data_IF_724186720246
#
_entry.id   IF_724186720246
#
_cell.length_a   1.000
_cell.length_b   1.000
_cell.length_c   1.000
_cell.angle_alpha   90.00
_cell.angle_beta   90.00
_cell.angle_gamma   90.00
#
_symmetry.space_group_name_H-M   'P 1'
#
loop_
_entity.id
_entity.type
_entity.pdbx_description
1 polymer ?
#
# COMPACT_ATOMS: atom_id res chain seq x y z
N UNK A 1 7.97 24.86 -33.85
CA UNK A 1 6.91 23.87 -33.79
C UNK A 1 5.82 24.22 -33.33
N UNK A 2 4.47 24.20 -33.82
CA UNK A 2 3.11 24.67 -33.05
C UNK A 2 2.74 23.99 -31.80
N UNK A 3 2.27 24.23 -30.60
CA UNK A 3 1.96 23.83 -29.32
C UNK A 3 1.32 22.80 -29.65
N UNK A 4 -0.04 23.05 -30.83
CA UNK A 4 -1.07 21.85 -31.12
C UNK A 4 -0.06 20.57 -31.77
N UNK A 5 0.97 20.94 -32.71
CA UNK A 5 1.45 19.57 -33.25
C UNK A 5 2.60 18.84 -31.64
N UNK A 6 3.08 19.56 -31.16
CA UNK A 6 3.43 19.17 -29.61
C UNK A 6 2.90 17.94 -28.92
N UNK A 7 1.21 19.01 -28.86
CA UNK A 7 0.32 17.80 -28.03
C UNK A 7 -0.08 16.75 -28.67
N UNK A 8 -0.14 16.71 -30.11
CA UNK A 8 -0.74 15.65 -30.92
C UNK A 8 0.68 14.58 -31.14
N UNK A 9 1.51 14.90 -30.62
CA UNK A 9 2.81 13.87 -30.82
C UNK A 9 2.69 13.63 -29.61
N UNK A 10 2.61 13.87 -28.56
CA UNK A 10 2.47 13.01 -26.99
C UNK A 10 1.46 12.06 -26.98
N UNK A 11 0.08 12.70 -27.52
CA UNK A 11 -1.10 12.01 -26.97
C UNK A 11 -0.91 10.48 -28.53
N UNK A 12 -0.25 10.44 -29.44
CA UNK A 12 0.14 9.58 -30.49
C UNK A 12 1.18 8.54 -29.62
N UNK A 13 2.10 9.28 -29.15
CA UNK A 13 3.00 8.05 -28.12
C UNK A 13 2.32 7.64 -27.00
N UNK A 14 1.32 8.05 -26.21
CA UNK A 14 0.71 7.47 -24.73
C UNK A 14 -0.40 6.54 -25.96
N UNK A 15 -1.00 6.75 -27.46
CA UNK A 15 -1.82 5.23 -27.75
C UNK A 15 -0.70 4.53 -27.96
N UNK A 16 0.25 4.51 -28.72
CA UNK A 16 1.14 3.37 -29.02
C UNK A 16 2.18 2.63 -27.78
N UNK A 17 2.17 3.22 -26.83
CA UNK A 17 2.80 2.25 -25.61
C UNK A 17 1.22 2.01 -25.00
N UNK A 18 0.27 2.61 -24.81
CA UNK A 18 -0.93 1.81 -24.80
C UNK A 18 -1.08 0.04 -25.68
N UNK A 19 -1.18 0.33 -26.59
CA UNK A 19 -1.08 -0.71 -27.69
C UNK A 19 -0.26 -1.47 -27.36
N UNK A 20 0.85 -1.12 -27.04
CA UNK A 20 1.71 -2.16 -26.98
C UNK A 20 2.71 -2.44 -25.25
N UNK A 21 1.03 -2.50 -24.43
CA UNK A 21 1.02 -3.20 -23.40
C UNK A 21 1.47 -2.26 -22.27
N UNK A 22 2.39 -1.20 -22.45
CA UNK A 22 2.91 -0.40 -21.68
C UNK A 22 2.51 0.56 -21.06
N UNK A 23 1.59 0.54 -20.29
CA UNK A 23 0.92 1.25 -19.50
C UNK A 23 1.25 2.06 -18.59
N UNK A 24 2.76 2.03 -17.85
CA UNK A 24 3.27 2.66 -17.18
C UNK A 24 4.13 3.65 -18.01
N UNK A 25 4.47 3.41 -18.64
CA UNK A 25 5.53 4.26 -20.21
C UNK A 25 4.09 5.31 -20.31
N UNK A 26 2.88 4.82 -20.91
CA UNK A 26 2.18 5.84 -21.20
C UNK A 26 1.66 6.78 -19.96
N UNK A 27 1.43 6.61 -18.65
CA UNK A 27 1.61 7.16 -17.29
C UNK A 27 2.67 8.36 -17.32
N UNK A 28 3.69 7.64 -17.07
CA UNK A 28 5.13 8.92 -17.70
C UNK A 28 4.90 9.90 -18.55
N UNK A 29 5.18 9.93 -19.85
CA UNK A 29 4.57 10.35 -21.05
C UNK A 29 3.30 11.55 -20.88
N UNK A 30 2.40 10.89 -20.20
CA UNK A 30 1.65 12.19 -19.32
C UNK A 30 1.85 13.06 -18.29
N UNK A 31 2.94 12.41 -17.18
CA UNK A 31 3.31 13.49 -16.19
C UNK A 31 4.69 14.17 -16.68
N UNK A 32 5.35 13.89 -17.79
CA UNK A 32 6.65 14.52 -18.59
C UNK A 32 6.07 15.73 -19.15
N UNK A 33 4.80 15.74 -19.65
CA UNK A 33 3.88 16.37 -20.65
C UNK A 33 3.35 17.46 -19.91
N UNK A 34 2.21 17.16 -18.74
CA UNK A 34 1.93 18.25 -17.85
C UNK A 34 3.15 18.84 -17.21
N UNK A 35 3.88 18.82 -16.24
CA UNK A 35 5.41 19.44 -16.19
C UNK A 35 5.73 19.98 -16.96
N UNK A 36 6.23 19.78 -18.33
CA UNK A 36 6.68 20.82 -20.12
C UNK A 36 5.52 21.41 -20.23
N UNK A 37 4.12 21.70 -19.48
CA UNK A 37 3.24 22.68 -19.71
C UNK A 37 2.72 22.36 -21.42
N UNK A 38 2.97 21.13 -21.65
CA UNK A 38 2.66 20.57 -23.40
C UNK A 38 1.16 20.79 -23.47
N UNK A 39 0.32 20.25 -22.26
CA UNK A 39 -1.32 20.06 -22.55
C UNK A 39 -1.66 20.77 -21.47
N UNK A 40 -2.46 21.93 -21.57
CA UNK A 40 -2.87 23.02 -21.20
C UNK A 40 -3.74 22.43 -20.74
N UNK A 41 -3.70 22.68 -18.90
CA UNK A 41 -5.31 22.54 -18.28
C UNK A 41 -5.50 20.97 -17.75
N UNK A 42 -5.27 21.27 -16.55
CA UNK A 42 -5.38 19.84 -15.67
C UNK A 42 -6.91 19.18 -15.67
N UNK A 43 -7.70 20.50 -15.37
CA UNK A 43 -9.11 19.90 -15.32
C UNK A 43 -9.63 19.81 -16.31
N UNK A 44 -9.45 20.20 -17.72
CA UNK A 44 -9.99 19.11 -19.27
C UNK A 44 -9.19 18.03 -19.56
N UNK A 45 -8.23 17.71 -18.72
CA UNK A 45 -6.75 16.33 -19.45
C UNK A 45 -7.99 15.26 -18.98
N UNK A 46 -8.68 14.73 -18.28
CA UNK A 46 -9.45 13.60 -18.07
C UNK A 46 -10.39 13.32 -19.38
N UNK A 47 -11.30 14.53 -20.07
CA UNK A 47 -12.14 14.48 -21.06
C UNK A 47 -11.11 14.37 -22.36
N UNK A 48 -9.89 15.27 -21.99
CA UNK A 48 -9.75 14.82 -23.32
C UNK A 48 -9.26 13.82 -23.77
N UNK A 49 -7.96 13.13 -22.47
CA UNK A 49 -7.47 11.79 -22.71
C UNK A 49 -8.73 10.39 -22.77
N UNK A 50 -9.76 10.95 -22.56
CA UNK A 50 -11.11 9.89 -22.87
C UNK A 50 -11.32 9.92 -24.02
N UNK A 51 -11.38 11.21 -24.73
CA UNK A 51 -11.89 11.20 -26.86
C UNK A 51 -10.78 10.64 -27.36
N UNK A 52 -9.72 10.73 -26.98
CA UNK A 52 -8.81 10.19 -27.81
C UNK A 52 -8.00 8.91 -27.62
N UNK A 53 -8.16 8.72 -26.48
CA UNK A 53 -7.66 6.93 -25.75
C UNK A 53 -9.08 6.12 -25.99
N UNK A 54 -10.22 6.47 -26.23
CA UNK A 54 -11.32 5.45 -25.69
C UNK A 54 -11.44 5.16 -24.05
N UNK A 55 -12.84 4.79 -24.21
CA UNK A 55 -12.76 3.95 -22.79
C UNK A 55 -11.84 2.83 -22.50
N UNK A 56 -11.32 1.71 -23.49
CA UNK A 56 -10.45 0.92 -22.96
C UNK A 56 -8.99 1.69 -23.10
N UNK A 57 -8.68 2.63 -23.67
CA UNK A 57 -7.29 3.70 -23.59
C UNK A 57 -7.32 4.37 -21.94
N UNK A 58 -8.58 4.85 -21.77
CA UNK A 58 -8.36 5.61 -20.68
C UNK A 58 -8.08 4.66 -19.49
N UNK A 59 -9.40 3.66 -19.34
CA UNK A 59 -8.78 2.40 -18.31
C UNK A 59 -7.55 2.13 -18.12
N UNK A 60 -6.56 1.73 -19.43
CA UNK A 60 -5.59 1.36 -19.47
C UNK A 60 -4.37 2.20 -18.77
N UNK A 61 -4.97 3.46 -19.16
CA UNK A 61 -4.14 4.77 -18.68
C UNK A 61 -4.08 4.70 -17.47
N UNK A 62 -5.18 4.55 -16.84
CA UNK A 62 -5.71 4.93 -15.38
C UNK A 62 -4.82 3.46 -14.53
N UNK A 63 -4.84 2.68 -15.45
CA UNK A 63 -4.21 1.37 -14.92
C UNK A 63 -2.92 1.60 -14.55
N UNK A 64 -2.23 2.42 -15.53
CA UNK A 64 -0.68 2.36 -15.23
C UNK A 64 -0.91 3.44 -14.10
N UNK A 65 -1.26 4.35 -14.42
CA UNK A 65 -0.72 4.95 -12.65
C UNK A 65 -1.19 4.44 -11.71
N UNK A 66 -2.02 3.55 -11.56
CA UNK A 66 -2.68 3.04 -10.49
C UNK A 66 -1.24 2.08 -9.86
N UNK A 67 -0.90 1.74 -10.90
CA UNK A 67 0.12 0.64 -10.66
C UNK A 67 1.64 0.77 -10.63
N UNK A 68 1.98 2.38 -10.78
CA UNK A 68 2.92 2.88 -10.88
C UNK A 68 4.11 2.29 -9.76
N UNK A 69 5.29 2.16 -9.79
CA UNK A 69 5.74 1.49 -8.49
C UNK A 69 6.48 2.35 -7.79
N UNK A 70 6.22 2.75 -6.53
CA UNK A 70 7.22 3.16 -5.57
C UNK A 70 8.91 3.65 -6.04
N UNK A 71 9.22 4.94 -6.14
CA UNK A 71 10.48 5.12 -6.94
C UNK A 71 11.50 4.75 -5.64
N UNK A 72 11.23 4.57 -4.61
CA UNK A 72 11.98 4.24 -3.46
C UNK A 72 12.13 3.43 -2.90
N UNK A 73 11.45 1.92 -2.90
CA UNK A 73 10.99 1.10 -2.13
C UNK A 73 10.78 -0.17 -2.92
N UNK A 74 11.01 -1.50 -2.63
CA UNK A 74 10.72 -2.78 -2.88
C UNK A 74 8.73 -2.84 -2.10
N UNK A 75 8.48 -2.57 -3.32
CA UNK A 75 6.69 -2.65 -2.94
C UNK A 75 6.48 -2.50 -1.33
N UNK A 76 6.63 -1.45 -1.15
CA UNK A 76 6.24 -0.73 -0.07
C UNK A 76 7.13 -1.01 1.15
N UNK A 77 7.87 -1.45 0.98
CA UNK A 77 9.08 -2.04 2.14
C UNK A 77 10.10 -1.82 1.79
N UNK A 78 11.31 -1.01 3.35
CA UNK A 78 12.49 -1.35 3.07
C UNK A 78 13.27 -2.19 4.55
N UNK A 79 14.21 -2.17 3.54
CA UNK A 79 15.35 -2.73 5.35
C UNK A 79 15.42 -2.02 6.38
N UNK A 80 14.84 -2.53 7.59
CA UNK A 80 14.25 -1.52 9.00
C UNK A 80 15.81 -1.28 9.51
N UNK A 81 15.44 0.44 9.62
CA UNK A 81 17.15 0.83 9.78
C UNK A 81 17.45 0.68 11.16
N UNK A 82 16.33 0.90 12.14
CA UNK A 82 16.84 0.54 13.44
C UNK A 82 17.31 -1.03 13.70
N UNK A 83 17.18 -1.98 13.39
CA UNK A 83 17.70 -3.30 13.54
C UNK A 83 18.45 -3.83 12.40
N UNK A 84 18.99 -2.89 11.51
CA UNK A 84 19.24 -3.25 10.16
C UNK A 84 19.01 -4.69 9.50
N UNK A 85 18.00 -5.03 9.30
CA UNK A 85 16.71 -6.33 8.75
C UNK A 85 16.81 -7.12 9.38
N UNK A 86 17.36 -7.61 10.48
CA UNK A 86 17.74 -8.63 11.58
C UNK A 86 16.52 -9.09 12.35
N UNK A 87 15.30 -8.22 12.14
CA UNK A 87 14.59 -8.31 13.27
C UNK A 87 14.51 -8.21 14.47
N UNK A 88 15.76 -8.27 15.17
CA UNK A 88 15.87 -7.79 16.48
C UNK A 88 16.66 -7.06 17.03
N UNK A 89 16.78 -5.99 17.71
CA UNK A 89 17.85 -5.18 18.94
C UNK A 89 18.73 -5.94 19.40
N UNK A 90 19.60 -4.87 19.83
CA UNK A 90 20.82 -5.63 21.13
C UNK A 90 20.38 -6.00 21.97
N UNK A 91 20.47 -7.39 22.40
CA UNK A 91 20.14 -8.32 23.24
C UNK A 91 19.12 -9.17 22.65
N UNK A 92 18.82 -9.33 21.67
CA UNK A 92 17.87 -10.20 21.55
C UNK A 92 16.33 -9.93 21.29
N UNK A 93 16.43 -8.96 21.50
CA UNK A 93 15.05 -7.99 22.07
C UNK A 93 13.69 -8.36 20.80
N UNK A 94 12.85 -8.03 20.09
CA UNK A 94 11.92 -7.95 19.04
C UNK A 94 12.36 -6.34 18.67
N UNK A 95 12.73 -6.35 17.45
CA UNK A 95 12.32 -4.94 16.98
C UNK A 95 11.41 -4.66 16.77
N UNK A 96 10.67 -3.01 17.90
CA UNK A 96 9.67 -2.81 17.78
C UNK A 96 8.84 -2.15 16.61
N UNK A 97 10.04 -1.11 16.03
CA UNK A 97 9.63 -0.20 14.80
C UNK A 97 9.44 -1.34 13.61
N UNK A 98 9.60 -2.57 13.25
CA UNK A 98 9.60 -3.26 12.05
C UNK A 98 8.85 -4.79 12.74
N UNK A 99 8.20 -4.68 13.79
CA UNK A 99 7.37 -5.73 14.16
C UNK A 99 8.49 -7.58 14.61
N UNK A 100 9.68 -6.63 14.54
CA UNK A 100 11.05 -8.06 14.52
C UNK A 100 10.43 -9.11 13.09
N UNK A 101 9.92 -8.07 11.99
CA UNK A 101 9.94 -8.55 10.31
C UNK A 101 11.13 -8.55 9.63
N UNK A 102 11.91 -7.39 10.44
CA UNK A 102 13.19 -7.22 9.63
C UNK A 102 13.06 -5.85 8.67
N UNK A 103 11.90 -5.48 8.26
CA UNK A 103 11.60 -4.58 7.17
C UNK A 103 10.13 -3.79 7.64
N UNK A 104 10.42 -2.51 7.14
CA UNK A 104 10.17 -1.38 7.71
C UNK A 104 9.09 -1.00 6.60
N UNK A 105 7.66 -0.04 6.68
CA UNK A 105 7.12 0.43 5.77
C UNK A 105 8.30 1.44 5.12
N UNK A 106 7.18 1.81 3.59
CA UNK A 106 8.55 2.75 3.30
C UNK A 106 7.45 4.24 3.59
N UNK A 107 8.09 5.25 3.96
CA UNK A 107 8.09 6.65 4.47
C UNK A 107 7.14 7.15 3.20
N UNK A 108 8.00 7.01 1.98
CA UNK A 108 7.49 7.74 1.15
C UNK A 108 6.27 7.62 0.02
N UNK A 109 5.59 6.09 0.16
CA UNK A 109 4.14 5.47 -0.42
C UNK A 109 3.66 5.09 0.53
N UNK A 110 4.06 5.40 2.07
CA UNK A 110 2.95 4.85 3.80
C UNK A 110 3.28 3.33 3.24
N UNK A 111 3.95 2.90 2.69
CA UNK A 111 4.32 1.30 2.59
C UNK A 111 2.75 0.36 1.41
N UNK A 112 2.46 1.30 0.62
CA UNK A 112 1.61 1.21 -0.22
C UNK A 112 1.85 0.25 -1.49
N UNK A 113 3.47 0.63 -1.75
CA UNK A 113 4.30 0.04 -2.87
C UNK A 113 3.99 0.63 -4.20
N UNK A 114 3.50 1.94 -4.22
CA UNK A 114 3.37 2.25 -5.74
C UNK A 114 3.55 4.07 -5.21
N UNK A 115 3.68 4.87 -6.19
CA UNK A 115 3.89 5.72 -6.27
C UNK A 115 2.64 6.31 -5.79
N UNK A 116 2.99 8.11 -4.91
CA UNK A 116 2.39 8.27 -4.27
C UNK A 116 1.35 9.67 -5.32
N UNK A 117 0.35 9.67 -4.56
CA UNK A 117 -0.75 10.70 -5.25
C UNK A 117 0.02 12.26 -6.15
N UNK A 118 0.84 12.52 -5.50
CA UNK A 118 1.64 13.66 -5.93
C UNK A 118 2.19 12.87 -7.29
N UNK A 119 2.42 11.75 -7.76
CA UNK A 119 2.99 11.76 -9.34
C UNK A 119 1.95 11.93 -10.12
N UNK A 120 0.67 11.59 -9.44
CA UNK A 120 -0.90 11.73 -10.81
C UNK A 120 -0.91 12.91 -11.04
N UNK A 121 -1.32 13.70 -12.46
CA UNK A 121 -2.31 14.73 -12.23
C UNK A 121 -3.20 14.95 -11.57
N UNK A 122 -3.31 16.28 -11.02
CA UNK A 122 -4.56 15.99 -10.13
C UNK A 122 -5.80 15.69 -10.55
N UNK A 123 -6.21 16.32 -11.80
CA UNK A 123 -7.42 15.67 -12.55
C UNK A 123 -7.49 13.96 -12.71
N UNK A 124 -7.03 13.58 -12.29
CA UNK A 124 -7.03 11.86 -12.45
C UNK A 124 -6.58 11.01 -11.04
N UNK A 125 -6.69 12.24 -10.55
CA UNK A 125 -6.48 11.68 -8.89
C UNK A 125 -7.37 10.43 -8.17
N UNK A 126 -8.57 10.97 -8.71
CA UNK A 126 -10.26 10.74 -7.96
C UNK A 126 -9.89 9.06 -8.64
N UNK A 127 -9.87 9.18 -10.38
CA UNK A 127 -9.94 7.98 -11.32
C UNK A 127 -8.91 7.13 -10.55
N UNK A 128 -7.79 7.41 -10.39
CA UNK A 128 -6.47 6.57 -9.48
C UNK A 128 -6.68 5.78 -8.36
N UNK A 129 -7.58 6.67 -7.32
CA UNK A 129 -7.85 6.09 -6.12
C UNK A 129 -9.19 5.42 -6.17
N UNK A 130 -9.93 5.30 -7.31
CA UNK A 130 -10.92 4.48 -6.86
C UNK A 130 -10.79 3.04 -7.79
N UNK A 131 -9.39 3.46 -8.56
CA UNK A 131 -8.65 1.88 -9.06
C UNK A 131 -7.85 1.45 -7.99
N UNK A 132 -6.90 1.91 -7.42
CA UNK A 132 -6.13 1.50 -6.32
C UNK A 132 -7.04 1.06 -5.32
N UNK A 133 -8.25 1.24 -4.89
CA UNK A 133 -9.42 0.64 -3.45
C UNK A 133 -9.56 -0.39 -4.21
N UNK A 134 -10.39 -0.34 -5.69
CA UNK A 134 -10.96 -1.88 -5.99
C UNK A 134 -9.90 -2.84 -5.97
N UNK A 135 -8.67 -2.54 -6.60
CA UNK A 135 -7.52 -3.57 -6.45
C UNK A 135 -7.28 -3.77 -5.16
N UNK A 136 -6.99 -3.23 -4.42
CA UNK A 136 -6.51 -3.92 -2.60
C UNK A 136 -8.15 -4.63 -2.40
N UNK A 137 -9.10 -3.96 -2.51
CA UNK A 137 -10.55 -4.82 -1.87
C UNK A 137 -10.49 -6.32 -2.69
N UNK A 138 -10.01 -6.60 -4.31
CA UNK A 138 -9.79 -7.51 -4.90
C UNK A 138 -8.66 -8.74 -3.85
N UNK A 139 -7.62 -8.06 -3.66
CA UNK A 139 -6.19 -8.65 -3.16
C UNK A 139 -6.80 -8.69 -1.89
N UNK A 140 -7.38 -8.02 -0.61
CA UNK A 140 -7.66 -8.61 1.03
C UNK A 140 -9.14 -9.32 0.84
N UNK A 141 -9.85 -9.48 -0.02
CA UNK A 141 -10.84 -10.65 -0.68
C UNK A 141 -9.82 -11.72 -0.42
N UNK A 142 -8.92 -11.84 -0.99
CA UNK A 142 -8.24 -13.22 -1.32
C UNK A 142 -7.34 -13.69 -0.21
N UNK A 143 -6.46 -12.45 0.44
CA UNK A 143 -5.46 -13.27 1.60
C UNK A 143 -6.62 -13.01 3.00
N UNK A 144 -8.05 -12.69 3.20
CA UNK A 144 -8.44 -13.18 3.80
C UNK A 144 -9.36 -14.50 4.06
N UNK A 145 -9.27 -15.01 2.70
CA UNK A 145 -9.94 -16.46 2.45
C UNK A 145 -8.64 -17.51 2.85
N UNK A 146 -7.49 -16.91 2.74
CA UNK A 146 -6.10 -18.23 3.16
C UNK A 146 -6.36 -18.05 4.80
N UNK A 147 -6.91 -19.78 4.83
CA UNK A 147 -6.71 -20.16 6.20
C UNK A 147 -5.79 -19.59 7.28
N UNK A 148 -5.93 -19.94 8.58
CA UNK A 148 -5.08 -20.04 9.31
C UNK A 148 -3.55 -21.11 8.86
N UNK A 149 -2.52 -20.45 8.19
CA UNK A 149 -1.50 -21.42 8.16
C UNK A 149 -1.29 -22.65 8.85
N UNK A 150 -1.44 -23.92 8.48
CA UNK A 150 -1.42 -24.88 9.59
C UNK A 150 -0.48 -25.01 10.30
N UNK A 151 -0.57 -25.94 11.28
CA UNK A 151 0.71 -26.18 12.67
C UNK A 151 2.24 -26.26 12.42
N UNK A 152 2.36 -27.34 10.83
CA UNK A 152 3.78 -26.41 10.61
C UNK A 152 4.06 -25.17 9.57
N UNK A 153 3.12 -24.52 9.28
CA UNK A 153 3.41 -23.07 8.57
C UNK A 153 4.74 -22.15 9.27
N UNK A 154 5.73 -22.39 8.77
CA UNK A 154 7.03 -21.47 8.55
C UNK A 154 6.86 -20.02 9.50
N UNK A 155 7.28 -19.53 10.35
CA UNK A 155 7.23 -18.74 10.77
C UNK A 155 7.33 -17.41 9.42
N UNK A 156 8.32 -17.31 8.64
CA UNK A 156 8.44 -16.82 6.94
C UNK A 156 7.12 -16.88 6.44
N UNK A 157 5.83 -17.80 6.65
CA UNK A 157 4.86 -17.66 5.81
C UNK A 157 4.20 -16.84 6.36
N UNK A 158 4.08 -16.90 8.02
CA UNK A 158 3.02 -15.93 8.68
C UNK A 158 3.32 -14.18 8.63
N UNK A 159 4.81 -13.73 8.64
CA UNK A 159 5.72 -12.82 8.13
C UNK A 159 4.94 -12.29 6.94
N UNK A 160 5.16 -13.07 6.08
CA UNK A 160 4.26 -12.63 4.62
C UNK A 160 3.04 -12.19 4.70
N UNK A 161 1.88 -12.72 5.17
CA UNK A 161 0.74 -12.75 5.26
C UNK A 161 0.56 -11.11 6.00
N UNK A 162 1.36 -10.98 7.25
CA UNK A 162 1.27 -9.32 7.98
C UNK A 162 1.89 -8.72 7.22
N UNK A 163 3.28 -8.61 6.22
CA UNK A 163 3.44 -7.60 5.43
C UNK A 163 2.45 -7.40 4.20
N UNK A 164 1.78 -8.28 3.85
CA UNK A 164 0.76 -8.14 2.91
C UNK A 164 0.02 -7.13 2.88
N UNK A 165 -0.93 -7.29 3.97
CA UNK A 165 -2.23 -7.00 4.98
C UNK A 165 -1.50 -5.58 5.02
N UNK A 166 -0.69 -5.53 6.08
CA UNK A 166 0.34 -4.38 6.40
C UNK A 166 0.32 -3.08 5.21
N UNK A 167 0.72 -4.05 3.65
CA UNK A 167 0.95 -3.61 2.43
C UNK A 167 -0.91 -2.55 1.80
N UNK A 168 -1.89 -3.93 1.74
CA UNK A 168 -2.99 -3.60 1.42
C UNK A 168 -3.35 -2.04 2.33
N UNK A 169 -3.38 -2.42 4.02
CA UNK A 169 -3.78 -1.02 4.92
C UNK A 169 -3.27 0.35 4.31
N UNK A 170 -2.08 -0.04 3.84
CA UNK A 170 -1.21 1.51 3.18
C UNK A 170 -1.97 2.19 2.50
N UNK A 171 -2.25 0.84 0.88
CA UNK A 171 -3.26 0.99 0.43
C UNK A 171 -4.42 2.55 0.01
N UNK A 172 -5.12 1.69 1.30
CA UNK A 172 -6.34 2.34 1.77
C UNK A 172 -6.03 3.38 2.61
N UNK A 173 -5.15 3.27 3.50
CA UNK A 173 -4.86 4.73 4.28
C UNK A 173 -4.53 6.20 2.96
N UNK A 174 -3.70 5.61 2.33
CA UNK A 174 -3.18 6.39 1.21
C UNK A 174 -4.52 7.44 0.39
N UNK A 175 -5.62 6.09 0.30
CA UNK A 175 -7.04 6.13 -0.88
C UNK A 175 -7.60 7.01 0.51
N UNK A 176 -8.16 6.85 1.79
CA UNK A 176 -8.64 7.96 2.42
C UNK A 176 -8.08 8.97 2.55
N UNK A 177 -6.49 9.07 2.73
CA UNK A 177 -6.48 10.80 2.94
C UNK A 177 -6.53 11.64 1.65
N UNK A 178 -6.25 10.85 0.61
CA UNK A 178 -6.36 11.86 -0.65
C UNK A 178 -8.05 12.08 -0.86
N UNK A 179 -8.90 11.20 -0.29
CA UNK A 179 -10.36 11.10 -0.42
C UNK A 179 -10.43 12.42 0.60
N UNK A 180 -9.67 12.59 1.00
CA UNK A 180 -10.53 13.52 2.90
C UNK A 180 -9.48 15.30 1.58
N UNK A 181 -8.69 15.26 1.33
CA UNK A 181 -8.11 16.63 0.76
C UNK A 181 -9.06 16.48 -0.43
N UNK A 182 -9.18 15.85 -1.40
CA UNK A 182 -10.06 15.83 -2.60
C UNK A 182 -11.51 16.15 -2.27
N UNK A 183 -11.47 16.09 -1.34
CA UNK A 183 -13.42 16.33 -0.96
C UNK A 183 -13.11 17.66 -0.28
N UNK A 184 -12.43 18.52 0.24
CA UNK A 184 -12.28 19.99 0.39
C UNK A 184 -12.22 20.76 -0.74
N UNK A 185 -11.82 20.34 -2.34
CA UNK A 185 -11.52 21.13 -3.21
C UNK A 185 -12.24 20.49 -4.83
N UNK A 186 -13.45 19.17 -3.82
CA UNK A 186 -14.34 19.11 -5.07
C UNK A 186 -15.69 18.57 -4.52
N UNK A 187 -16.27 19.88 -4.81
CA UNK A 187 -17.87 19.51 -4.12
C UNK A 187 -18.47 18.17 -5.10
N UNK A 188 -18.46 18.53 -6.63
CA UNK A 188 -19.03 17.67 -7.20
C UNK A 188 -19.03 15.99 -6.93
N UNK A 189 -17.81 15.80 -6.45
CA UNK A 189 -17.02 14.20 -6.18
C UNK A 189 -17.51 14.01 -4.69
N UNK A 190 -18.05 14.89 -3.92
CA UNK A 190 -18.28 14.16 -2.46
C UNK A 190 -18.71 12.74 -2.18
N UNK A 191 -19.71 11.96 -2.87
CA UNK A 191 -20.08 11.12 -2.82
C UNK A 191 -19.67 10.12 -3.01
N UNK A 192 -19.08 10.28 -4.12
CA UNK A 192 -17.80 9.28 -4.71
C UNK A 192 -16.25 8.67 -3.88
N UNK A 193 -16.11 10.25 -3.11
CA UNK A 193 -14.91 10.45 -2.11
C UNK A 193 -15.47 9.84 -0.70
N UNK A 194 -16.73 9.88 -0.54
CA UNK A 194 -17.45 9.19 0.80
C UNK A 194 -17.45 8.01 0.61
N UNK A 195 -18.24 7.24 -0.54
CA UNK A 195 -18.13 5.77 -0.60
C UNK A 195 -16.47 5.44 -0.81
N UNK A 196 -15.43 5.76 -1.17
CA UNK A 196 -14.29 5.67 -1.47
C UNK A 196 -13.91 5.06 0.14
N UNK A 197 -14.20 6.48 0.82
CA UNK A 197 -13.49 6.10 2.60
C UNK A 197 -14.25 5.27 3.31
N UNK A 198 -15.68 5.14 2.73
CA UNK A 198 -16.47 4.13 3.71
C UNK A 198 -15.70 2.51 3.03
N UNK A 199 -15.05 2.48 2.03
CA UNK A 199 -14.68 1.13 1.85
C UNK A 199 -13.02 1.01 2.37
N UNK A 200 -12.38 2.11 3.04
CA UNK A 200 -11.71 1.89 2.81
C UNK A 200 -10.85 1.83 4.93
N UNK A 201 -12.33 2.36 5.30
CA UNK A 201 -13.00 1.94 6.63
C UNK A 201 -13.32 0.57 6.91
N UNK A 202 -13.98 -0.22 6.61
CA UNK A 202 -14.29 -1.44 6.18
C UNK A 202 -13.39 -2.11 6.17
N UNK A 203 -12.44 -2.04 4.93
CA UNK A 203 -11.57 -3.09 4.86
C UNK A 203 -10.41 -2.81 6.04
N UNK A 204 -10.08 -1.85 6.73
CA UNK A 204 -9.60 -1.61 7.87
C UNK A 204 -10.04 -2.55 9.32
N UNK A 205 -11.32 -2.54 9.05
CA UNK A 205 -12.60 -3.53 10.21
C UNK A 205 -12.06 -5.24 10.13
N UNK A 206 -11.40 -5.29 8.78
CA UNK A 206 -11.39 -6.48 8.08
C UNK A 206 -9.85 -7.22 8.32
N UNK A 207 -8.86 -6.39 8.64
CA UNK A 207 -7.16 -5.98 8.10
C UNK A 207 -7.14 -6.51 9.59
N UNK A 208 -7.49 -5.47 10.28
CA UNK A 208 -7.21 -5.44 11.77
C UNK A 208 -7.00 -6.75 12.73
N UNK A 209 -8.71 -7.29 12.60
CA UNK A 209 -8.50 -8.70 13.51
C UNK A 209 -7.94 -9.53 13.08
N UNK A 210 -6.98 -9.48 11.94
CA UNK A 210 -6.63 -10.64 10.54
C UNK A 210 -4.95 -10.40 11.43
N UNK A 211 -4.48 -9.10 11.68
CA UNK A 211 -3.24 -9.11 11.85
C UNK A 211 -2.99 -9.37 13.70
N UNK A 212 -3.84 -9.34 14.35
CA UNK A 212 -3.69 -9.81 15.76
C UNK A 212 -3.98 -11.01 15.82
N UNK A 213 -5.19 -11.85 14.96
CA UNK A 213 -4.81 -14.10 14.70
C UNK A 213 -3.67 -14.00 14.03
N UNK A 214 -2.58 -13.45 13.32
CA UNK A 214 -1.33 -13.57 12.81
C UNK A 214 -0.33 -13.24 13.93
N UNK A 215 -0.65 -11.91 14.22
CA UNK A 215 0.59 -11.80 16.12
C UNK A 215 0.34 -13.25 16.58
N UNK A 216 -0.95 -13.59 17.39
CA UNK A 216 -1.12 -14.69 18.00
C UNK A 216 -0.50 -15.97 17.61
N UNK A 217 -0.69 -16.18 16.09
CA UNK A 217 0.20 -17.43 15.47
C UNK A 217 1.47 -17.03 15.26
N UNK A 218 2.27 -15.79 15.51
CA UNK A 218 3.71 -15.84 15.75
C UNK A 218 3.74 -16.57 17.29
N UNK A 219 3.09 -15.45 18.47
CA UNK A 219 3.56 -16.31 19.75
C UNK A 219 3.25 -17.42 19.96
N UNK A 220 2.44 -18.26 19.06
CA UNK A 220 1.94 -19.80 19.11
C UNK A 220 3.43 -20.51 18.79
N UNK A 221 4.02 -19.92 17.48
CA UNK A 221 4.99 -20.59 16.65
C UNK A 221 6.51 -20.40 17.51
N UNK A 222 6.71 -19.28 18.44
CA UNK A 222 7.64 -19.03 18.94
C UNK A 222 7.63 -19.92 20.47
N UNK A 223 6.57 -20.10 20.86
CA UNK A 223 6.04 -20.96 22.22
C UNK A 223 6.40 -22.25 21.73
N UNK A 224 6.09 -22.61 21.07
CA UNK A 224 6.52 -23.82 20.67
C UNK A 224 8.22 -23.91 20.21
N UNK A 225 9.16 -22.92 19.43
CA UNK A 225 10.34 -23.01 19.79
C UNK A 225 11.19 -23.01 20.65
N UNK A 226 10.38 -22.68 21.66
CA UNK A 226 10.70 -22.41 23.17
C UNK A 226 11.07 -23.49 23.98
N UNK A 227 10.31 -25.01 23.18
CA UNK A 227 10.50 -26.18 23.78
C UNK A 227 11.56 -26.70 23.19
N UNK A 228 11.98 -26.12 22.24
CA UNK A 228 12.97 -27.01 21.69
C UNK A 228 15.08 -26.07 22.02
N UNK A 229 14.35 -24.98 22.51
CA UNK A 229 16.01 -24.42 23.03
C UNK A 229 16.68 -25.27 23.63
N UNK A 230 18.19 -24.72 23.21
CA UNK A 230 19.32 -25.55 23.91
C UNK A 230 20.02 -25.21 25.04
N UNK A 231 19.46 -23.95 24.89
CA UNK A 231 20.08 -22.72 26.58
C UNK A 231 19.42 -21.62 26.86
N UNK A 232 19.63 -21.50 28.35
CA UNK A 232 19.02 -20.47 28.75
C UNK A 232 18.91 -19.10 28.23
N UNK A 233 20.27 -18.56 27.78
CA UNK A 233 20.17 -17.57 26.83
C UNK A 233 19.19 -17.39 25.50
N UNK A 234 19.15 -18.82 25.03
CA UNK A 234 18.21 -18.84 23.60
C UNK A 234 16.49 -19.19 23.90
N UNK A 235 16.35 -19.31 25.32
CA UNK A 235 14.56 -19.95 25.84
C UNK A 235 14.60 -18.29 26.48
N UNK A 236 15.41 -17.65 26.92
CA UNK A 236 14.81 -15.68 27.19
C UNK A 236 14.70 -15.17 26.17
N UNK A 237 15.33 -15.61 25.20
CA UNK A 237 15.12 -14.72 23.80
C UNK A 237 13.73 -14.94 22.84
N UNK A 238 13.40 -16.26 23.12
CA UNK A 238 12.33 -17.04 22.81
C UNK A 238 11.42 -16.14 23.17
N UNK A 239 11.08 -16.72 24.38
CA UNK A 239 10.17 -16.04 25.35
C UNK A 239 10.02 -14.74 25.40
N UNK A 240 10.78 -13.55 25.20
CA UNK A 240 10.34 -12.64 24.98
C UNK A 240 10.02 -12.11 23.90
N UNK A 241 10.29 -12.91 22.59
CA UNK A 241 9.30 -12.53 21.08
C UNK A 241 8.05 -13.14 21.31
N UNK A 242 7.40 -14.37 22.00
CA UNK A 242 6.68 -15.12 22.05
C UNK A 242 5.80 -13.84 22.78
N UNK A 243 5.89 -13.18 24.02
CA UNK A 243 5.28 -12.26 25.03
C UNK A 243 4.96 -11.08 24.33
N UNK A 244 6.03 -10.73 23.01
CA UNK A 244 5.61 -9.07 22.45
C UNK A 244 4.75 -9.42 21.48
N UNK A 245 4.50 -10.74 20.75
CA UNK A 245 3.74 -11.11 19.64
C UNK A 245 2.41 -10.93 20.93
N UNK A 246 2.10 -11.67 22.02
CA UNK A 246 0.91 -12.32 22.37
C UNK A 246 0.67 -10.29 23.06
N UNK A 247 1.44 -9.77 22.88
CA UNK A 247 0.50 -8.22 23.55
C UNK A 247 0.36 -7.56 22.63
N UNK A 248 1.00 -7.59 21.17
CA UNK A 248 0.73 -6.59 20.20
C UNK A 248 -0.74 -7.21 19.60
N UNK A 249 -0.98 -8.72 19.73
CA UNK A 249 -2.36 -8.86 19.77
C UNK A 249 -3.77 -8.46 20.14
N UNK A 250 -3.24 -8.67 21.46
CA UNK A 250 -4.31 -7.88 22.35
C UNK A 250 -4.26 -6.17 22.48
N UNK A 251 -3.03 -5.93 21.73
CA UNK A 251 -3.31 -3.92 22.33
C UNK A 251 -4.13 -3.45 21.00
N UNK A 252 -4.42 -2.64 21.19
CA UNK A 252 -5.89 -1.85 20.36
C UNK A 252 -5.48 -1.57 19.10
N UNK A 253 -4.42 -0.78 18.68
CA UNK A 253 -3.81 -0.19 17.17
C UNK A 253 -2.40 -0.11 16.98
N UNK A 254 -1.54 -1.51 17.71
CA UNK A 254 -0.30 -1.61 16.54
C UNK A 254 0.82 -0.34 16.73
N UNK A 255 0.18 0.95 17.49
CA UNK A 255 0.98 1.87 17.58
C UNK A 255 1.94 2.12 17.99
N UNK A 256 2.97 2.57 16.96
CA UNK A 256 4.36 2.92 17.11
C UNK A 256 5.54 1.82 16.71
N UNK A 257 4.82 0.91 16.07
CA UNK A 257 5.52 0.19 14.71
C UNK A 257 4.77 0.03 13.58
N UNK A 258 5.57 -0.76 12.87
CA UNK A 258 5.35 -0.68 11.31
C UNK A 258 3.63 -0.85 10.87
N UNK A 259 2.91 -1.29 11.62
CA UNK A 259 1.38 -1.96 11.83
C UNK A 259 0.49 -1.11 11.68
N UNK A 260 1.29 -0.04 11.84
CA UNK A 260 0.20 1.30 12.62
C UNK A 260 -0.03 2.13 11.75
N UNK A 261 -1.86 2.47 11.86
CA UNK A 261 -2.19 2.74 10.84
C UNK A 261 -3.08 4.22 10.97
N UNK A 262 -2.45 5.35 11.58
CA UNK A 262 -3.40 6.46 12.21
C UNK A 262 -4.92 6.62 11.38
N UNK A 263 -4.73 6.50 10.48
CA UNK A 263 -5.71 7.47 9.36
C UNK A 263 -6.65 6.40 9.41
N UNK A 264 -6.80 5.28 9.37
CA UNK A 264 -7.40 4.46 9.14
C UNK A 264 -8.13 3.92 10.76
N UNK A 265 -7.24 3.84 11.80
CA UNK A 265 -7.54 3.69 13.11
C UNK A 265 -8.09 4.75 13.71
N UNK A 266 -8.17 6.13 13.17
CA UNK A 266 -9.31 7.13 13.96
C UNK A 266 -10.12 7.25 13.23
N UNK A 267 -10.57 6.62 11.97
CA UNK A 267 -12.08 6.78 11.10
C UNK A 267 -12.76 6.16 11.56
N UNK A 268 -13.10 6.37 13.07
CA UNK A 268 -14.82 6.59 13.72
C UNK A 268 -15.82 7.47 13.39
#
# INVERSE_FOLDING_TARGET
MSSALRAQKVLTAIQRELRAGRPRDAARIIVDAVDRRIVRGDSELPRLLARVLGKGGFTRLIQGFATYPCFYCERGLFKCHFCRGKGASQGGWVCEPCFGLGVARCEFCDGAGWATYNFVPDSLRLAVAIRRTSMASTFLKGELKNVRLSAGAARSGVAKHILELNRLAGVFENAADICRRLSESEPRSREVLRRIRSRCAIAWKSILPRLKDLSLQLAEIESKELQRARSTAQSQRIERRARYYARAATSGQFAGTSLDHPFLSRSR
#
